data_IF_998533664193
#
_entry.id   IF_998533664193
#
_cell.length_a   1.000
_cell.length_b   1.000
_cell.length_c   1.000
_cell.angle_alpha   90.00
_cell.angle_beta   90.00
_cell.angle_gamma   90.00
#
_symmetry.space_group_name_H-M   'P 1'
#
loop_
_entity.id
_entity.type
_entity.pdbx_description
1 polymer ?
#
# COMPACT_ATOMS: atom_id res chain seq x y z
N UNK A 1 -16.01 11.18 33.90
CA UNK A 1 -16.44 11.45 32.70
C UNK A 1 -15.45 11.09 31.52
N UNK A 2 -14.30 12.15 32.21
CA UNK A 2 -13.22 12.14 31.18
C UNK A 2 -12.44 10.77 31.03
N UNK A 3 -12.13 10.34 31.89
CA UNK A 3 -11.39 8.91 32.00
C UNK A 3 -12.34 7.92 30.49
N UNK A 4 -14.00 7.81 30.39
CA UNK A 4 -14.50 7.32 29.91
C UNK A 4 -14.73 7.88 28.40
N UNK A 5 -14.29 9.31 28.22
CA UNK A 5 -13.84 9.83 26.88
C UNK A 5 -12.59 9.36 25.72
N UNK A 6 -11.21 9.22 26.82
CA UNK A 6 -10.41 8.97 26.69
C UNK A 6 -10.40 7.71 26.03
N UNK A 7 -10.97 6.72 26.39
CA UNK A 7 -10.78 5.75 25.25
C UNK A 7 -11.02 5.34 24.15
N UNK A 8 -12.17 5.63 23.45
CA UNK A 8 -12.21 6.16 22.25
C UNK A 8 -11.18 6.81 21.28
N UNK A 9 -10.96 8.21 22.12
CA UNK A 9 -9.37 8.83 21.34
C UNK A 9 -8.50 7.96 21.46
N UNK A 10 -7.91 7.44 22.61
CA UNK A 10 -6.62 6.44 21.95
C UNK A 10 -7.03 5.37 21.43
N UNK A 11 -8.15 4.78 21.15
CA UNK A 11 -8.49 3.67 20.15
C UNK A 11 -8.28 4.36 19.13
N UNK A 12 -8.42 5.59 18.82
CA UNK A 12 -8.25 6.50 17.31
C UNK A 12 -7.30 7.05 16.86
N UNK A 13 -6.17 6.78 17.87
CA UNK A 13 -4.76 7.78 17.78
C UNK A 13 -4.36 6.09 17.29
N UNK A 14 -4.26 4.92 17.83
CA UNK A 14 -3.82 3.49 17.29
C UNK A 14 -4.48 3.07 16.00
N UNK A 15 -5.45 3.40 15.67
CA UNK A 15 -6.10 3.43 14.30
C UNK A 15 -5.54 4.11 13.68
N UNK A 16 -5.14 5.50 13.75
CA UNK A 16 -4.73 6.70 13.05
C UNK A 16 -2.96 6.36 12.45
N UNK A 17 -2.30 5.81 13.59
CA UNK A 17 -0.62 5.27 13.83
C UNK A 17 -1.08 3.54 13.08
N UNK A 18 -1.73 3.13 13.18
CA UNK A 18 -1.37 1.90 12.32
C UNK A 18 -2.15 2.06 10.66
N UNK A 19 -2.82 2.64 10.56
CA UNK A 19 -2.81 3.33 8.72
C UNK A 19 -1.52 3.80 8.69
N UNK A 20 -0.94 5.01 8.66
CA UNK A 20 0.17 5.39 8.82
C UNK A 20 1.61 4.34 8.46
N UNK A 21 1.81 3.85 9.43
CA UNK A 21 2.96 2.31 9.36
C UNK A 21 2.57 1.38 8.52
N UNK A 22 1.08 1.20 8.11
CA UNK A 22 0.56 0.06 7.27
C UNK A 22 0.97 0.89 5.48
N UNK A 23 0.61 2.61 5.30
CA UNK A 23 1.31 3.41 4.18
C UNK A 23 2.24 3.40 4.14
N UNK A 24 3.37 3.64 5.39
CA UNK A 24 4.78 4.04 5.24
C UNK A 24 5.35 2.25 4.76
N UNK A 25 5.10 1.26 5.49
CA UNK A 25 5.54 -0.31 4.82
C UNK A 25 5.32 -0.35 3.56
N UNK A 26 3.78 0.18 2.98
CA UNK A 26 3.46 -0.62 1.46
C UNK A 26 4.46 0.57 0.64
N UNK A 27 4.66 1.73 1.42
CA UNK A 27 5.17 2.64 0.20
C UNK A 27 6.73 2.40 0.40
N UNK A 28 7.54 1.64 1.35
CA UNK A 28 8.91 1.03 1.49
C UNK A 28 9.15 -0.14 0.70
N UNK A 29 8.47 -0.91 0.69
CA UNK A 29 8.32 -2.24 0.29
C UNK A 29 8.08 -2.27 -1.69
N UNK A 30 7.27 -1.49 -1.89
CA UNK A 30 6.90 -1.00 -3.10
C UNK A 30 8.05 -0.41 -3.68
N UNK A 31 8.93 0.93 -3.20
CA UNK A 31 9.79 1.22 -3.85
C UNK A 31 11.39 0.58 -4.02
N UNK A 32 11.42 -0.62 -3.20
CA UNK A 32 11.88 -1.55 -3.52
C UNK A 32 12.10 -2.18 -4.64
N UNK A 33 10.72 -2.86 -4.65
CA UNK A 33 10.54 -3.28 -5.80
C UNK A 33 10.69 -2.92 -7.13
N UNK A 34 10.15 -1.57 -7.20
CA UNK A 34 10.76 -0.86 -8.00
C UNK A 34 12.03 -0.67 -8.48
N UNK A 35 12.59 -0.38 -7.96
CA UNK A 35 14.39 0.36 -8.34
C UNK A 35 14.62 -1.68 -8.83
N UNK A 36 14.53 -2.58 -7.92
CA UNK A 36 14.81 -4.11 -8.71
C UNK A 36 14.51 -3.83 -10.19
N UNK A 37 13.03 -3.96 -10.08
CA UNK A 37 12.02 -3.88 -11.64
C UNK A 37 13.30 -3.06 -12.94
N UNK A 38 13.57 -1.76 -12.33
CA UNK A 38 13.85 -0.59 -13.08
C UNK A 38 14.89 -0.93 -13.82
N UNK A 39 16.03 -1.39 -12.35
CA UNK A 39 17.57 -1.52 -12.95
C UNK A 39 17.60 -3.39 -13.82
N UNK A 40 16.80 -4.02 -13.62
CA UNK A 40 16.92 -5.06 -14.04
C UNK A 40 16.29 -5.39 -15.38
N UNK A 41 15.33 -4.10 -15.98
CA UNK A 41 14.73 -4.34 -17.26
C UNK A 41 15.90 -3.96 -18.33
N UNK A 42 16.96 -3.00 -17.38
CA UNK A 42 17.90 -1.91 -19.05
C UNK A 42 18.87 -2.75 -18.90
N UNK A 43 19.38 -3.55 -17.67
CA UNK A 43 20.64 -4.01 -17.55
C UNK A 43 20.68 -5.53 -18.36
N UNK A 44 19.64 -6.40 -18.08
CA UNK A 44 19.32 -7.84 -18.53
C UNK A 44 19.21 -8.08 -19.95
N UNK A 45 18.07 -6.54 -20.63
CA UNK A 45 17.38 -6.76 -21.81
C UNK A 45 19.07 -6.62 -22.81
N UNK A 46 19.98 -5.73 -22.15
CA UNK A 46 21.59 -5.15 -23.03
C UNK A 46 22.20 -6.59 -22.48
N UNK A 47 22.19 -7.27 -21.80
CA UNK A 47 23.21 -8.48 -21.53
C UNK A 47 22.87 -9.50 -22.15
N UNK A 48 21.88 -9.98 -22.66
CA UNK A 48 21.18 -10.70 -23.06
C UNK A 48 21.51 -10.44 -24.90
N UNK A 49 20.64 -9.43 -25.14
CA UNK A 49 21.19 -8.69 -26.45
C UNK A 49 23.11 -9.06 -26.85
N UNK A 50 23.99 -8.56 -25.76
CA UNK A 50 25.02 -8.90 -26.36
C UNK A 50 25.63 -10.62 -26.72
N UNK A 51 25.01 -11.18 -25.58
CA UNK A 51 25.52 -12.27 -25.38
C UNK A 51 25.08 -13.12 -26.19
N UNK A 52 23.59 -13.14 -27.34
CA UNK A 52 23.01 -13.28 -28.50
C UNK A 52 23.80 -13.36 -29.80
N UNK A 53 24.40 -11.67 -29.84
CA UNK A 53 25.18 -11.41 -30.63
C UNK A 53 26.80 -11.68 -30.28
N UNK A 54 27.06 -12.35 -29.41
CA UNK A 54 28.47 -13.01 -29.60
C UNK A 54 28.62 -14.00 -29.79
N UNK A 55 27.12 -15.18 -29.59
CA UNK A 55 27.12 -16.20 -29.97
C UNK A 55 26.82 -16.30 -31.69
N UNK A 56 26.02 -15.63 -32.36
CA UNK A 56 25.38 -15.36 -33.51
C UNK A 56 27.06 -15.31 -34.47
N UNK A 57 27.71 -14.52 -33.95
CA UNK A 57 28.89 -13.80 -34.53
C UNK A 57 30.13 -14.82 -34.37
N UNK A 58 29.73 -15.81 -33.27
CA UNK A 58 30.63 -17.06 -33.04
C UNK A 58 30.09 -18.25 -34.02
N UNK A 59 29.51 -18.42 -34.04
CA UNK A 59 28.47 -19.74 -35.01
C UNK A 59 28.94 -19.38 -36.60
N UNK A 60 28.91 -17.79 -36.39
CA UNK A 60 29.35 -17.62 -38.18
C UNK A 60 30.92 -17.39 -38.82
N UNK A 61 31.69 -16.96 -37.85
CA UNK A 61 32.82 -17.47 -37.46
C UNK A 61 33.71 -18.97 -37.57
N UNK A 62 33.13 -19.74 -36.81
CA UNK A 62 33.01 -21.29 -37.06
C UNK A 62 32.57 -21.82 -38.38
N UNK A 63 31.86 -21.30 -39.05
CA UNK A 63 31.05 -21.89 -39.85
C UNK A 63 31.76 -21.46 -41.39
N UNK A 64 32.31 -20.61 -40.99
CA UNK A 64 33.16 -19.74 -42.14
C UNK A 64 34.57 -20.38 -42.40
N UNK A 65 35.00 -21.05 -41.19
CA UNK A 65 36.38 -21.93 -40.72
C UNK A 65 37.44 -20.55 -40.65
N UNK A 66 36.70 -19.67 -39.95
CA UNK A 66 37.66 -18.78 -39.16
C UNK A 66 38.06 -17.64 -40.16
N UNK A 67 36.95 -16.65 -41.06
CA UNK A 67 36.98 -15.67 -42.03
C UNK A 67 37.47 -14.97 -41.28
N UNK A 68 38.50 -13.56 -41.54
CA UNK A 68 39.12 -12.87 -41.01
C UNK A 68 38.13 -11.71 -40.38
N UNK A 69 37.55 -11.21 -41.86
CA UNK A 69 36.54 -10.24 -41.62
C UNK A 69 35.14 -10.34 -40.61
N UNK A 70 35.22 -11.84 -40.43
CA UNK A 70 34.01 -12.26 -39.24
C UNK A 70 35.01 -12.28 -37.78
N UNK A 71 36.16 -12.20 -37.79
CA UNK A 71 36.99 -12.17 -36.35
C UNK A 71 37.21 -11.08 -36.19
N UNK A 72 37.43 -9.67 -36.74
CA UNK A 72 36.95 -8.28 -36.29
C UNK A 72 35.80 -8.14 -35.50
N UNK A 73 34.42 -8.70 -36.04
CA UNK A 73 33.21 -8.33 -35.82
C UNK A 73 33.17 -9.09 -34.28
N UNK A 74 33.51 -10.64 -34.26
CA UNK A 74 34.12 -11.27 -33.10
C UNK A 74 34.62 -10.46 -31.83
N UNK A 75 35.40 -9.90 -32.37
CA UNK A 75 36.42 -9.41 -30.94
C UNK A 75 35.78 -8.25 -31.24
N UNK A 76 34.86 -7.48 -31.59
CA UNK A 76 34.05 -6.26 -30.76
C UNK A 76 32.90 -6.63 -30.05
N UNK A 77 32.45 -8.11 -31.09
CA UNK A 77 30.99 -8.36 -29.70
C UNK A 77 31.69 -8.67 -28.17
N UNK A 78 32.95 -9.72 -28.12
CA UNK A 78 33.11 -9.90 -26.71
C UNK A 78 33.72 -8.41 -25.86
N UNK A 79 34.50 -7.26 -26.81
CA UNK A 79 34.50 -6.58 -26.27
C UNK A 79 32.85 -5.73 -25.55
N UNK A 80 32.22 -5.89 -26.06
CA UNK A 80 30.81 -4.92 -26.09
C UNK A 80 30.20 -5.93 -24.88
N UNK A 81 30.16 -7.27 -25.05
CA UNK A 81 29.72 -8.06 -23.70
C UNK A 81 30.67 -7.92 -22.21
N UNK A 82 32.00 -7.52 -22.53
CA UNK A 82 32.57 -7.71 -21.12
C UNK A 82 32.46 -6.52 -20.76
N UNK A 83 32.38 -5.27 -21.29
CA UNK A 83 31.45 -3.89 -21.21
C UNK A 83 30.73 -3.46 -20.26
N UNK A 84 29.33 -4.49 -20.81
CA UNK A 84 28.21 -4.69 -20.59
C UNK A 84 27.92 -5.51 -19.64
N UNK A 85 28.61 -6.69 -18.92
CA UNK A 85 28.95 -7.41 -17.95
C UNK A 85 29.44 -6.68 -16.84
N UNK A 86 30.65 -5.93 -17.32
CA UNK A 86 30.94 -4.90 -16.28
C UNK A 86 30.39 -3.79 -15.51
N UNK A 87 29.25 -3.01 -16.42
CA UNK A 87 28.57 -2.49 -16.11
C UNK A 87 27.50 -2.53 -15.19
N UNK A 88 26.81 -4.28 -15.03
CA UNK A 88 25.53 -4.55 -14.63
C UNK A 88 26.01 -4.51 -13.15
N UNK A 89 25.07 -3.64 -11.85
CA UNK A 89 25.00 -3.25 -11.06
C UNK A 89 24.56 -4.35 -9.62
N UNK A 90 23.20 -5.41 -10.62
CA UNK A 90 22.82 -5.82 -9.31
C UNK A 90 23.11 -7.51 -10.24
N UNK A 91 24.04 -8.14 -9.59
CA UNK A 91 23.97 -9.27 -10.22
C UNK A 91 23.77 -10.58 -9.12
N UNK A 92 22.60 -11.30 -9.27
CA UNK A 92 21.59 -12.34 -8.29
C UNK A 92 22.97 -12.92 -8.02
N UNK A 93 23.49 -13.26 -6.85
CA UNK A 93 24.19 -13.93 -5.95
C UNK A 93 23.20 -15.19 -5.61
N UNK A 94 23.69 -16.72 -5.96
CA UNK A 94 22.85 -17.91 -5.95
C UNK A 94 24.05 -18.79 -4.59
N UNK A 95 23.02 -18.46 -3.91
CA UNK A 95 23.34 -19.60 -2.72
C UNK A 95 23.65 -20.91 -2.45
N UNK A 96 24.51 -21.47 -3.73
CA UNK A 96 24.80 -23.01 -4.19
C UNK A 96 25.32 -23.83 -3.03
N UNK A 97 23.59 -24.15 -1.82
CA UNK A 97 24.03 -25.14 -0.69
C UNK A 97 24.32 -26.09 -0.74
N UNK A 98 24.43 -26.57 -2.66
CA UNK A 98 25.00 -28.18 -2.64
C UNK A 98 25.69 -28.28 -4.07
N UNK A 99 26.97 -28.30 -3.49
CA UNK A 99 28.06 -28.50 -4.25
C UNK A 99 28.69 -29.42 -5.79
N UNK A 100 27.47 -30.45 -5.36
CA UNK A 100 28.53 -31.95 -6.07
C UNK A 100 27.53 -31.81 -7.56
N UNK A 101 26.84 -31.47 -7.76
CA UNK A 101 26.31 -31.71 -9.39
C UNK A 101 25.23 -30.89 -9.91
N UNK A 102 25.42 -29.17 -9.68
CA UNK A 102 24.05 -28.58 -10.52
C UNK A 102 24.92 -27.41 -11.48
N UNK A 103 24.31 -28.09 -12.94
CA UNK A 103 24.56 -27.08 -14.04
C UNK A 103 24.61 -25.39 -13.28
N UNK A 104 25.22 -24.66 -14.01
CA UNK A 104 25.21 -23.35 -13.40
C UNK A 104 25.85 -22.59 -12.29
N UNK A 105 26.90 -23.63 -12.15
CA UNK A 105 27.87 -23.25 -11.22
C UNK A 105 28.62 -21.64 -11.56
N UNK A 106 28.39 -21.35 -12.77
CA UNK A 106 29.55 -20.21 -13.54
C UNK A 106 28.60 -19.11 -12.94
N UNK A 107 27.49 -19.07 -12.97
CA UNK A 107 26.72 -18.00 -12.74
C UNK A 107 26.55 -17.40 -11.43
N UNK A 108 27.32 -17.85 -10.36
CA UNK A 108 27.10 -18.02 -8.68
C UNK A 108 27.26 -16.59 -8.87
N UNK A 109 28.51 -15.51 -9.26
CA UNK A 109 28.88 -14.53 -9.24
C UNK A 109 29.04 -13.82 -10.26
N UNK A 110 29.20 -12.65 -10.84
CA UNK A 110 29.71 -12.01 -12.00
C UNK A 110 30.82 -12.33 -12.83
N UNK A 111 32.06 -12.71 -11.79
CA UNK A 111 33.16 -12.87 -11.84
C UNK A 111 33.67 -14.36 -12.48
N UNK A 112 32.62 -15.34 -11.68
CA UNK A 112 32.51 -16.80 -11.97
C UNK A 112 31.89 -16.60 -13.39
N UNK A 113 31.21 -16.15 -14.04
CA UNK A 113 30.15 -16.08 -15.10
C UNK A 113 31.24 -15.54 -16.13
N UNK A 114 31.73 -14.63 -16.09
CA UNK A 114 33.24 -14.32 -16.81
C UNK A 114 33.99 -14.83 -16.91
N UNK A 115 34.94 -15.41 -15.97
CA UNK A 115 35.87 -16.36 -16.13
C UNK A 115 35.38 -17.58 -17.10
N UNK A 116 33.95 -18.12 -16.83
CA UNK A 116 33.35 -19.39 -17.46
C UNK A 116 33.66 -18.95 -19.38
N UNK A 117 33.07 -17.71 -19.64
CA UNK A 117 33.15 -17.24 -20.90
C UNK A 117 34.52 -16.57 -21.47
N UNK A 118 34.92 -16.53 -20.51
CA UNK A 118 36.66 -16.51 -20.92
C UNK A 118 37.13 -17.26 -21.68
N UNK A 119 37.35 -18.47 -20.72
CA UNK A 119 37.56 -19.60 -20.94
C UNK A 119 37.10 -20.22 -22.11
N UNK A 120 35.59 -20.02 -22.41
CA UNK A 120 35.45 -20.58 -23.69
C UNK A 120 35.96 -19.86 -24.76
N UNK A 121 36.01 -18.57 -25.00
CA UNK A 121 36.56 -17.59 -26.28
C UNK A 121 38.07 -18.42 -26.01
N UNK A 122 39.13 -18.47 -25.62
CA UNK A 122 40.29 -18.58 -25.11
C UNK A 122 40.60 -20.09 -25.78
N UNK A 123 39.24 -21.19 -25.78
CA UNK A 123 39.51 -22.49 -25.87
C UNK A 123 39.10 -22.46 -27.45
N UNK A 124 38.40 -21.65 -28.06
CA UNK A 124 38.16 -21.51 -29.24
C UNK A 124 39.36 -20.89 -30.05
N UNK A 125 39.90 -19.90 -29.77
CA UNK A 125 41.09 -19.40 -30.07
C UNK A 125 42.30 -20.29 -30.18
N UNK A 126 42.68 -21.36 -29.15
CA UNK A 126 43.36 -21.93 -29.18
C UNK A 126 42.82 -23.32 -30.37
N UNK A 127 41.76 -23.81 -31.07
CA UNK A 127 40.85 -24.63 -31.62
C UNK A 127 41.28 -25.93 -30.66
N UNK A 128 40.73 -25.70 -29.65
CA UNK A 128 40.77 -27.16 -29.05
C UNK A 128 39.68 -28.18 -29.20
N UNK A 129 40.15 -29.21 -28.93
CA UNK A 129 39.59 -30.48 -29.78
C UNK A 129 37.72 -30.84 -28.87
N UNK A 130 37.41 -30.74 -28.13
CA UNK A 130 36.30 -31.15 -27.23
C UNK A 130 35.56 -29.46 -27.00
N UNK A 131 35.91 -28.66 -27.93
CA UNK A 131 35.00 -27.43 -27.52
C UNK A 131 33.36 -27.58 -27.58
N UNK A 132 32.77 -27.39 -26.45
CA UNK A 132 30.79 -27.18 -27.06
C UNK A 132 30.75 -26.21 -27.73
N UNK A 133 29.44 -26.70 -28.68
CA UNK A 133 28.95 -26.25 -29.87
C UNK A 133 28.46 -24.83 -28.67
N UNK A 134 28.26 -23.95 -29.96
CA UNK A 134 28.26 -22.85 -29.23
C UNK A 134 26.38 -22.30 -28.72
N UNK A 135 25.59 -22.90 -30.07
CA UNK A 135 24.32 -22.16 -29.80
C UNK A 135 24.33 -22.79 -28.59
N UNK A 136 23.97 -23.96 -27.93
CA UNK A 136 23.60 -24.51 -26.53
C UNK A 136 23.92 -23.68 -25.55
N UNK A 137 25.60 -23.77 -25.75
CA UNK A 137 26.70 -23.02 -24.52
C UNK A 137 26.16 -21.19 -24.39
N UNK A 138 26.16 -20.94 -25.52
CA UNK A 138 25.08 -19.41 -25.27
C UNK A 138 23.80 -19.28 -24.43
N UNK A 139 23.58 -20.21 -25.85
CA UNK A 139 21.57 -20.37 -24.82
C UNK A 139 21.32 -20.54 -23.52
N UNK A 140 22.11 -21.81 -22.97
CA UNK A 140 21.86 -22.48 -21.49
C UNK A 140 22.22 -21.25 -20.54
N UNK A 141 22.93 -19.99 -21.04
CA UNK A 141 23.13 -18.81 -20.46
C UNK A 141 22.30 -17.87 -20.16
N UNK A 142 21.78 -17.66 -21.44
CA UNK A 142 21.00 -17.11 -21.91
C UNK A 142 19.27 -16.75 -21.33
N UNK A 143 19.14 -18.14 -21.70
CA UNK A 143 17.68 -18.48 -20.65
C UNK A 143 17.57 -18.95 -19.17
N UNK A 144 18.77 -19.35 -18.65
CA UNK A 144 18.84 -18.53 -17.43
C UNK A 144 18.90 -17.75 -16.56
N UNK A 145 19.29 -16.34 -17.65
CA UNK A 145 19.51 -14.98 -17.17
C UNK A 145 18.23 -14.13 -17.45
N UNK A 146 17.31 -14.66 -18.52
CA UNK A 146 15.77 -14.57 -18.80
C UNK A 146 15.06 -15.79 -17.55
N UNK A 147 15.48 -16.67 -17.06
CA UNK A 147 14.22 -17.27 -16.36
C UNK A 147 14.31 -16.00 -14.65
N UNK A 148 15.72 -15.53 -14.27
CA UNK A 148 15.85 -15.29 -13.36
C UNK A 148 14.99 -13.59 -13.36
N UNK A 149 15.36 -12.91 -14.63
CA UNK A 149 14.72 -11.47 -14.82
C UNK A 149 13.05 -12.27 -14.53
N UNK A 150 12.53 -12.91 -14.64
CA UNK A 150 11.06 -13.57 -14.65
C UNK A 150 10.71 -13.38 -13.68
N UNK A 151 11.48 -14.62 -12.34
CA UNK A 151 11.60 -14.51 -10.87
C UNK A 151 11.31 -12.96 -10.24
N UNK A 152 11.97 -12.01 -10.76
CA UNK A 152 11.88 -11.15 -10.41
C UNK A 152 10.71 -10.21 -10.19
N UNK A 153 10.25 -10.35 -11.31
CA UNK A 153 8.53 -9.99 -12.09
C UNK A 153 7.50 -10.71 -11.51
N UNK A 154 7.40 -12.25 -10.92
CA UNK A 154 6.54 -12.76 -10.86
C UNK A 154 6.20 -12.25 -9.24
N UNK A 155 6.63 -11.83 -8.46
CA UNK A 155 6.78 -11.35 -6.62
C UNK A 155 5.85 -10.09 -6.77
N UNK A 156 5.40 -9.07 -7.84
CA UNK A 156 4.80 -8.17 -8.40
C UNK A 156 3.60 -8.54 -9.01
N UNK A 157 2.43 -9.59 -8.33
CA UNK A 157 1.33 -9.79 -8.11
C UNK A 157 0.35 -8.82 -8.10
N UNK A 158 0.37 -7.60 -8.51
CA UNK A 158 -0.49 -6.65 -8.17
C UNK A 158 -1.45 -5.88 -9.89
N UNK A 159 -2.40 -6.11 -10.20
CA UNK A 159 -3.12 -5.71 -10.82
C UNK A 159 -3.31 -5.46 -12.65
N UNK A 160 -3.96 -5.12 -13.11
CA UNK A 160 -4.07 -4.58 -14.71
C UNK A 160 -2.62 -4.61 -15.22
N UNK A 161 -1.89 -3.64 -15.21
CA UNK A 161 -0.35 -3.53 -15.35
C UNK A 161 0.04 -4.73 -15.83
N UNK A 162 0.19 -5.94 -14.92
CA UNK A 162 1.11 -7.13 -15.55
C UNK A 162 0.99 -7.72 -16.89
N UNK A 163 0.37 -6.65 -17.82
CA UNK A 163 0.09 -7.26 -19.03
C UNK A 163 1.19 -6.91 -20.20
N UNK A 164 1.53 -5.53 -20.18
CA UNK A 164 2.40 -4.79 -20.34
C UNK A 164 4.47 -5.49 -20.04
N UNK A 165 4.11 -6.04 -18.51
CA UNK A 165 5.58 -7.17 -18.62
C UNK A 165 5.38 -8.45 -19.14
N UNK A 166 4.18 -8.99 -19.15
CA UNK A 166 4.40 -10.19 -20.19
C UNK A 166 4.30 -9.33 -21.34
N UNK A 167 3.75 -9.02 -22.22
CA UNK A 167 4.37 -8.00 -23.58
C UNK A 167 6.02 -8.27 -23.34
N UNK A 168 6.82 -7.61 -22.46
CA UNK A 168 8.00 -7.17 -22.68
C UNK A 168 8.62 -8.58 -22.50
N UNK A 169 8.35 -10.09 -21.93
CA UNK A 169 8.44 -11.11 -22.32
C UNK A 169 8.55 -12.01 -22.65
N UNK A 170 7.21 -11.83 -23.60
CA UNK A 170 7.16 -12.16 -25.01
C UNK A 170 8.39 -12.11 -25.95
N UNK A 171 8.61 -10.62 -26.07
CA UNK A 171 9.65 -9.79 -26.56
C UNK A 171 10.95 -10.25 -26.86
N UNK A 172 11.37 -10.47 -25.18
CA UNK A 172 12.78 -11.36 -24.73
C UNK A 172 12.77 -12.77 -25.28
N UNK A 173 11.98 -13.36 -25.04
CA UNK A 173 11.95 -14.58 -25.39
C UNK A 173 11.52 -14.71 -27.43
N UNK A 174 11.16 -13.92 -27.66
CA UNK A 174 11.27 -13.88 -29.17
C UNK A 174 12.57 -13.36 -30.34
N UNK A 175 13.10 -12.59 -29.14
CA UNK A 175 14.22 -11.96 -29.61
C UNK A 175 15.12 -13.23 -29.35
N UNK A 176 15.36 -14.11 -28.43
CA UNK A 176 16.03 -15.48 -28.08
C UNK A 176 15.87 -16.76 -29.28
N UNK A 177 14.79 -16.82 -29.80
CA UNK A 177 14.27 -17.60 -30.71
C UNK A 177 14.67 -17.10 -32.22
N UNK A 178 14.75 -15.59 -32.26
CA UNK A 178 15.06 -15.57 -33.64
C UNK A 178 16.78 -14.74 -33.29
N UNK A 179 17.62 -14.93 -32.33
CA UNK A 179 18.77 -14.93 -32.59
C UNK A 179 19.21 -16.05 -32.65
N UNK A 180 18.68 -17.55 -32.44
CA UNK A 180 19.12 -18.63 -32.76
C UNK A 180 19.10 -19.08 -34.02
N UNK A 181 17.97 -18.45 -34.78
CA UNK A 181 17.28 -18.09 -36.45
C UNK A 181 18.45 -17.52 -36.64
N UNK A 182 18.92 -16.24 -36.37
CA UNK A 182 19.81 -15.69 -37.32
C UNK A 182 21.79 -16.42 -37.38
N UNK A 183 21.46 -17.20 -36.43
CA UNK A 183 22.96 -18.06 -36.00
C UNK A 183 23.08 -18.95 -36.70
N UNK A 184 21.70 -19.97 -36.96
CA UNK A 184 21.29 -21.14 -37.54
C UNK A 184 21.58 -20.46 -39.26
N UNK A 185 20.87 -19.48 -39.46
CA UNK A 185 20.79 -19.37 -41.20
C UNK A 185 22.05 -18.76 -41.61
N UNK A 186 23.17 -17.85 -40.86
CA UNK A 186 24.20 -17.72 -40.66
C UNK A 186 25.14 -19.02 -40.99
N UNK A 187 24.94 -20.03 -40.52
CA UNK A 187 25.50 -21.43 -40.74
C UNK A 187 25.22 -21.80 -41.98
N UNK A 188 23.85 -21.98 -42.41
CA UNK A 188 23.24 -22.29 -43.69
C UNK A 188 24.28 -21.45 -44.67
N UNK A 189 24.02 -20.55 -45.20
CA UNK A 189 24.75 -19.47 -46.26
C UNK A 189 26.33 -19.78 -46.17
N UNK A 190 27.33 -19.51 -44.78
CA UNK A 190 28.56 -20.19 -44.64
C UNK A 190 28.72 -21.27 -45.18
N UNK A 191 27.99 -22.54 -44.98
CA UNK A 191 28.53 -23.93 -45.14
C UNK A 191 27.53 -24.51 -46.31
N UNK A 192 26.92 -23.45 -47.22
CA UNK A 192 26.46 -24.14 -48.17
C UNK A 192 24.88 -24.77 -48.46
N UNK A 193 24.17 -25.08 -47.08
CA UNK A 193 22.76 -25.34 -47.00
C UNK A 193 23.04 -26.66 -45.72
N UNK A 194 21.84 -26.90 -44.90
CA UNK A 194 22.25 -27.91 -44.05
C UNK A 194 22.15 -29.57 -44.53
N UNK A 195 23.36 -30.12 -44.39
CA UNK A 195 23.52 -31.70 -44.42
C UNK A 195 22.63 -31.94 -42.83
N UNK A 196 22.59 -31.96 -41.88
CA UNK A 196 22.21 -32.42 -40.75
C UNK A 196 20.63 -32.08 -40.94
N UNK A 197 19.98 -33.30 -40.73
CA UNK A 197 18.50 -32.40 -40.38
C UNK A 197 17.95 -31.69 -39.46
N UNK A 198 19.23 -32.24 -37.95
CA UNK A 198 18.71 -31.34 -36.84
C UNK A 198 18.76 -29.71 -36.99
N UNK A 199 19.60 -29.58 -38.19
CA UNK A 199 20.27 -27.76 -37.85
C UNK A 199 18.68 -27.22 -38.37
N UNK A 200 18.48 -28.51 -39.60
CA UNK A 200 17.36 -27.71 -40.25
C UNK A 200 16.05 -27.15 -39.64
N UNK A 201 15.63 -28.35 -38.53
CA UNK A 201 14.72 -28.70 -37.90
C UNK A 201 14.97 -27.79 -37.04
N UNK A 202 15.81 -27.23 -36.42
CA UNK A 202 16.18 -26.17 -35.06
C UNK A 202 16.07 -25.07 -35.61
N UNK A 203 16.33 -24.62 -36.92
CA UNK A 203 16.49 -23.64 -37.65
C UNK A 203 14.56 -22.74 -37.95
N UNK A 204 13.87 -24.50 -38.42
CA UNK A 204 12.09 -23.78 -38.96
C UNK A 204 11.82 -24.09 -37.27
N UNK A 205 11.93 -24.58 -36.37
CA UNK A 205 11.53 -24.51 -35.01
C UNK A 205 11.52 -23.03 -34.33
N UNK A 206 12.96 -22.55 -34.49
CA UNK A 206 13.06 -21.44 -33.84
C UNK A 206 12.62 -20.30 -34.28
N UNK A 207 12.63 -20.44 -36.05
CA UNK A 207 11.78 -19.05 -36.59
C UNK A 207 10.62 -19.39 -36.24
N UNK A 208 9.98 -20.18 -36.63
CA UNK A 208 8.12 -20.03 -35.63
C UNK A 208 8.01 -19.95 -34.72
N UNK A 209 8.57 -20.15 -33.39
CA UNK A 209 8.80 -20.27 -32.21
C UNK A 209 8.65 -18.13 -32.09
N UNK A 210 10.08 -18.00 -32.42
CA UNK A 210 10.42 -16.56 -32.80
C UNK A 210 8.98 -15.21 -33.35
N UNK A 211 8.48 -15.89 -34.26
CA UNK A 211 7.31 -15.16 -34.36
C UNK A 211 5.88 -15.16 -33.62
N UNK A 212 5.95 -16.55 -33.01
CA UNK A 212 4.84 -16.65 -32.11
C UNK A 212 4.60 -15.67 -31.05
N UNK A 213 5.89 -15.75 -30.70
CA UNK A 213 6.50 -14.70 -29.00
C UNK A 213 5.79 -13.49 -29.24
N UNK A 214 6.35 -12.77 -30.92
CA UNK A 214 5.86 -11.34 -31.40
C UNK A 214 4.67 -11.68 -30.97
N UNK A 215 3.75 -11.97 -31.98
CA UNK A 215 2.47 -12.21 -31.51
C UNK A 215 1.13 -12.26 -30.68
N UNK A 216 2.40 -13.26 -29.71
CA UNK A 216 1.27 -13.24 -28.41
C UNK A 216 1.80 -11.88 -27.43
N UNK A 217 2.87 -11.12 -27.70
CA UNK A 217 2.99 -9.79 -27.40
C UNK A 217 2.56 -8.64 -27.74
N UNK A 218 1.92 -8.39 -28.83
CA UNK A 218 0.78 -7.93 -29.61
C UNK A 218 -0.28 -8.20 -28.95
N UNK A 219 -1.05 -9.53 -28.61
CA UNK A 219 -1.87 -9.45 -27.84
C UNK A 219 -1.93 -9.29 -26.28
N UNK A 220 -1.04 -8.66 -25.37
CA UNK A 220 -0.83 -8.53 -24.02
C UNK A 220 -0.47 -6.66 -24.07
N UNK A 221 -0.11 -6.32 -25.32
CA UNK A 221 0.25 -4.84 -25.29
C UNK A 221 -0.14 -4.41 -26.37
N UNK A 222 -1.30 -3.28 -26.97
CA UNK A 222 -1.26 -3.05 -28.20
C UNK A 222 -0.35 -1.96 -28.59
N UNK A 223 0.82 -1.18 -27.40
CA UNK A 223 1.81 -0.54 -28.13
C UNK A 223 3.09 -1.52 -28.41
N UNK A 224 3.12 -2.46 -28.87
CA UNK A 224 4.22 -2.75 -29.14
C UNK A 224 3.50 -3.44 -30.90
N UNK A 225 2.10 -3.55 -31.27
CA UNK A 225 1.23 -3.43 -32.42
C UNK A 225 2.00 -2.24 -33.00
N UNK A 226 1.65 -0.98 -32.28
CA UNK A 226 1.74 0.16 -33.10
C UNK A 226 2.82 0.57 -33.14
N UNK A 227 4.22 0.48 -32.32
CA UNK A 227 5.50 0.49 -32.62
C UNK A 227 6.16 -0.48 -33.39
N UNK A 228 6.06 -1.78 -33.89
CA UNK A 228 5.86 -2.63 -35.04
C UNK A 228 5.78 -2.00 -35.89
N UNK A 229 4.40 -1.47 -36.51
CA UNK A 229 3.53 -1.52 -37.74
C UNK A 229 4.41 -0.29 -38.17
N UNK A 230 4.41 0.97 -37.22
CA UNK A 230 4.64 2.20 -37.70
C UNK A 230 6.48 2.06 -38.15
N UNK A 231 7.11 1.21 -37.58
CA UNK A 231 8.22 0.83 -37.98
C UNK A 231 8.90 -0.18 -38.83
N UNK A 232 8.15 -1.01 -38.95
CA UNK A 232 8.44 -2.20 -40.05
C UNK A 232 7.91 -1.62 -41.65
N UNK A 233 6.78 -0.45 -41.67
CA UNK A 233 6.57 0.10 -43.29
C UNK A 233 7.77 0.67 -43.40
N UNK A 234 8.58 1.19 -43.21
CA UNK A 234 9.57 2.15 -43.94
C UNK A 234 10.70 0.86 -44.39
N UNK A 235 11.15 -0.07 -44.50
CA UNK A 235 11.82 -0.86 -44.84
C UNK A 235 11.61 -2.41 -45.83
N UNK A 236 12.47 -2.35 -47.07
CA UNK A 236 12.61 -3.07 -48.04
C UNK A 236 13.51 -4.54 -47.02
N UNK A 237 13.58 -4.45 -46.10
CA UNK A 237 14.41 -5.56 -44.82
C UNK A 237 13.76 -7.24 -44.41
N UNK A 238 12.15 -6.39 -44.39
CA UNK A 238 11.35 -7.71 -44.29
C UNK A 238 10.74 -8.85 -45.24
N UNK A 239 11.08 -8.15 -46.76
CA UNK A 239 11.20 -8.50 -47.90
C UNK A 239 12.00 -9.69 -48.32
N UNK A 240 13.29 -9.01 -47.80
CA UNK A 240 14.52 -9.54 -48.18
C UNK A 240 15.10 -11.04 -47.12
N UNK A 241 14.22 -10.66 -45.74
CA UNK A 241 14.56 -12.28 -44.85
C UNK A 241 13.72 -12.54 -44.94
N UNK A 242 12.54 -12.32 -45.54
CA UNK A 242 11.29 -13.61 -46.25
C UNK A 242 12.11 -14.28 -47.48
N UNK A 243 12.77 -13.49 -48.25
CA UNK A 243 13.19 -13.89 -49.67
C UNK A 243 14.43 -15.66 -48.72
N UNK A 244 14.83 -14.57 -48.14
CA UNK A 244 16.13 -15.45 -47.24
C UNK A 244 15.67 -16.71 -46.81
N UNK A 245 14.41 -16.46 -45.94
CA UNK A 245 13.62 -17.57 -45.58
C UNK A 245 13.22 -18.50 -46.27
N UNK A 246 12.80 -18.14 -47.62
CA UNK A 246 11.97 -19.27 -48.28
C UNK A 246 13.29 -20.04 -48.81
N UNK A 247 14.64 -19.64 -48.98
CA UNK A 247 15.89 -19.81 -49.60
C UNK A 247 16.12 -21.14 -48.73
N UNK A 248 16.57 -20.91 -47.51
CA UNK A 248 16.40 -21.87 -46.43
C UNK A 248 15.82 -22.89 -46.09
N UNK A 249 14.59 -22.58 -45.91
CA UNK A 249 13.42 -23.94 -45.70
C UNK A 249 13.30 -24.33 -47.05
N UNK A 250 13.96 -24.16 -48.61
CA UNK A 250 13.76 -25.29 -49.37
C UNK A 250 15.09 -26.22 -49.19
N UNK A 251 16.21 -26.01 -48.77
CA UNK A 251 17.05 -26.21 -48.31
C UNK A 251 17.70 -27.19 -49.53
N UNK A 252 17.83 -26.58 -50.35
CA UNK A 252 17.97 -27.33 -51.48
C UNK A 252 20.03 -27.54 -51.81
N UNK A 253 20.58 -27.89 -50.38
CA UNK A 253 21.87 -27.91 -50.16
C UNK A 253 22.73 -28.38 -51.50
N UNK A 254 21.83 -29.24 -51.93
CA UNK A 254 22.98 -30.49 -52.97
C UNK A 254 23.44 -29.43 -53.97
N UNK A 255 22.42 -28.44 -54.36
CA UNK A 255 23.25 -27.31 -55.28
C UNK A 255 23.92 -25.81 -54.81
N UNK A 256 23.77 -25.87 -53.72
CA UNK A 256 23.86 -24.28 -52.92
C UNK A 256 25.74 -24.63 -52.77
N UNK A 257 26.51 -23.49 -53.09
CA UNK A 257 27.69 -23.13 -52.78
C UNK A 257 28.01 -22.32 -51.57
N UNK A 258 28.89 -22.83 -50.54
CA UNK A 258 29.24 -22.00 -49.57
C UNK A 258 29.59 -20.27 -49.81
N UNK A 259 29.20 -19.36 -48.80
CA UNK A 259 29.23 -17.99 -48.93
C UNK A 259 29.23 -17.28 -47.72
N UNK A 260 30.47 -16.72 -47.52
CA UNK A 260 30.37 -16.21 -46.71
C UNK A 260 29.92 -14.71 -46.58
N UNK A 261 29.93 -13.91 -48.12
CA UNK A 261 28.59 -12.95 -48.04
C UNK A 261 27.71 -13.10 -47.57
N UNK A 262 26.91 -14.18 -48.29
CA UNK A 262 25.71 -14.60 -48.39
C UNK A 262 24.84 -14.36 -46.50
N UNK A 263 26.24 -15.73 -45.86
CA UNK A 263 25.85 -15.60 -44.56
C UNK A 263 26.58 -14.14 -43.73
N UNK A 264 27.09 -13.43 -43.88
CA UNK A 264 27.10 -12.15 -43.17
C UNK A 264 25.85 -11.08 -43.76
N UNK A 265 25.89 -11.17 -44.98
CA UNK A 265 24.19 -10.58 -45.22
C UNK A 265 22.93 -10.44 -44.56
N UNK A 266 22.96 -12.20 -44.25
CA UNK A 266 21.49 -12.76 -43.80
C UNK A 266 22.34 -12.52 -41.75
N UNK A 267 23.09 -12.13 -41.37
CA UNK A 267 22.95 -11.59 -40.61
C UNK A 267 23.51 -10.70 -39.84
N UNK A 268 23.66 -9.40 -40.68
CA UNK A 268 22.83 -8.40 -41.11
C UNK A 268 21.97 -7.47 -40.70
N UNK A 269 20.78 -8.03 -41.52
CA UNK A 269 18.97 -8.38 -41.87
C UNK A 269 18.71 -9.09 -41.05
N UNK A 270 18.85 -10.19 -40.12
CA UNK A 270 18.48 -10.30 -39.25
C UNK A 270 19.15 -9.40 -37.79
N UNK A 271 19.97 -8.97 -38.11
CA UNK A 271 20.41 -8.49 -36.68
C UNK A 271 19.05 -6.85 -36.99
N UNK A 272 19.38 -6.44 -37.78
CA UNK A 272 18.72 -5.46 -37.75
C UNK A 272 17.20 -5.33 -37.57
N UNK A 273 16.25 -6.64 -37.86
CA UNK A 273 14.89 -7.08 -37.81
C UNK A 273 15.54 -7.15 -35.81
N UNK A 274 16.01 -7.88 -35.43
CA UNK A 274 16.63 -7.68 -34.06
C UNK A 274 16.75 -6.44 -33.24
N UNK A 275 17.09 -5.59 -33.57
CA UNK A 275 17.38 -4.21 -33.35
C UNK A 275 16.34 -3.38 -33.51
N UNK A 276 15.21 -3.84 -34.31
CA UNK A 276 13.68 -3.04 -33.92
C UNK A 276 13.03 -4.12 -33.13
N UNK A 277 12.99 -5.34 -32.39
CA UNK A 277 12.66 -5.99 -31.40
C UNK A 277 13.29 -5.40 -29.92
N UNK A 278 14.54 -4.76 -29.88
CA UNK A 278 15.44 -4.10 -29.24
C UNK A 278 14.90 -3.02 -28.95
N UNK A 279 14.42 -2.05 -30.00
CA UNK A 279 13.88 -0.61 -29.60
C UNK A 279 12.26 -1.03 -29.23
N UNK A 280 11.55 -1.84 -29.43
CA UNK A 280 10.18 -2.01 -29.00
C UNK A 280 10.11 -2.84 -27.39
N UNK A 281 11.62 -3.41 -26.94
CA UNK A 281 11.76 -3.90 -25.68
C UNK A 281 11.53 -2.51 -24.80
N UNK A 282 12.89 -1.32 -25.65
CA UNK A 282 13.10 0.04 -24.40
C UNK A 282 12.06 0.34 -24.55
N UNK A 283 11.08 0.92 -25.95
CA UNK A 283 9.53 1.04 -25.70
C UNK A 283 8.70 0.85 -24.84
N UNK A 284 9.01 -0.45 -24.20
CA UNK A 284 8.00 -0.92 -23.36
C UNK A 284 8.40 -1.27 -21.97
N UNK A 285 10.02 -0.89 -21.44
CA UNK A 285 10.81 -0.50 -20.50
C UNK A 285 10.35 0.89 -20.31
N UNK A 286 9.85 2.08 -20.87
CA UNK A 286 9.73 2.99 -20.57
C UNK A 286 8.40 3.26 -19.72
N UNK A 287 7.34 2.64 -20.90
CA UNK A 287 5.96 2.15 -20.31
C UNK A 287 5.97 1.81 -19.36
N UNK A 288 6.59 0.65 -19.07
CA UNK A 288 6.79 -0.08 -17.46
C UNK A 288 7.09 0.94 -16.01
N UNK A 289 8.09 2.27 -16.47
CA UNK A 289 8.85 2.43 -15.86
C UNK A 289 7.85 3.90 -15.39
N UNK A 290 7.43 4.18 -16.27
CA UNK A 290 6.45 5.52 -16.50
C UNK A 290 4.75 4.34 -15.58
N UNK A 291 4.50 3.65 -15.72
CA UNK A 291 3.31 2.70 -14.84
C UNK A 291 3.79 2.59 -13.23
N UNK A 292 5.24 2.15 -13.41
CA UNK A 292 5.83 2.36 -11.84
C UNK A 292 5.85 3.40 -10.79
N UNK A 293 6.23 4.49 -11.58
CA UNK A 293 6.39 5.87 -11.26
C UNK A 293 5.14 6.33 -10.59
N UNK A 294 3.62 6.67 -11.51
CA UNK A 294 2.21 6.68 -11.41
C UNK A 294 2.18 5.99 -9.92
N UNK A 295 2.64 4.63 -9.47
CA UNK A 295 2.43 3.80 -8.89
C UNK A 295 2.80 4.27 -7.37
N UNK A 296 3.79 4.79 -7.00
CA UNK A 296 4.75 5.44 -6.44
C UNK A 296 4.01 6.58 -5.77
N UNK A 297 3.62 7.72 -6.78
CA UNK A 297 3.24 8.46 -6.98
C UNK A 297 1.58 8.46 -6.19
N UNK A 298 0.99 7.75 -6.32
CA UNK A 298 -0.60 7.22 -5.62
C UNK A 298 0.31 6.84 -4.15
N UNK A 299 0.53 5.31 -4.25
CA UNK A 299 0.78 5.75 -2.47
C UNK A 299 1.76 6.55 -1.72
N UNK A 300 2.91 7.09 -2.45
CA UNK A 300 3.09 8.55 -1.74
C UNK A 300 1.71 9.46 -1.54
N UNK A 301 1.20 9.35 -2.15
CA UNK A 301 -0.47 10.57 -1.52
C UNK A 301 -1.12 9.55 -0.83
N UNK A 302 -1.34 8.06 -0.12
CA UNK A 302 -1.82 7.53 0.99
C UNK A 302 -1.27 7.96 2.20
N UNK A 303 0.61 8.15 1.76
CA UNK A 303 1.17 8.68 2.92
C UNK A 303 1.04 9.68 3.65
N UNK A 304 0.59 10.66 2.64
CA UNK A 304 0.46 12.13 3.32
C UNK A 304 -1.02 12.35 4.21
N UNK A 305 -2.22 11.79 2.93
CA UNK A 305 -3.44 11.66 3.94
C UNK A 305 -3.21 10.88 5.39
N UNK A 306 -2.38 9.97 5.43
CA UNK A 306 -2.42 9.33 6.59
C UNK A 306 -1.51 9.84 7.26
N UNK A 307 -0.72 10.76 7.18
CA UNK A 307 -0.12 11.19 7.81
C UNK A 307 -1.08 12.50 8.55
N UNK A 308 -1.40 13.45 7.44
CA UNK A 308 -2.22 14.68 7.98
C UNK A 308 -3.78 13.88 8.98
N UNK A 309 -3.70 12.60 8.46
CA UNK A 309 -5.23 12.42 9.44
C UNK A 309 -4.42 11.79 10.85
N UNK A 310 -3.36 11.62 11.17
CA UNK A 310 -2.73 11.31 12.28
C UNK A 310 -2.48 12.81 13.30
N UNK A 311 -2.09 13.73 12.43
CA UNK A 311 -2.19 15.55 12.81
C UNK A 311 -3.58 15.56 13.19
N UNK A 312 -4.16 15.61 12.58
CA UNK A 312 -5.75 16.09 12.39
C UNK A 312 -6.05 15.68 14.06
N UNK A 313 -5.63 14.24 13.99
CA UNK A 313 -6.55 13.41 14.98
C UNK A 313 -5.74 13.71 16.62
N UNK A 314 -4.47 14.28 16.74
CA UNK A 314 -3.53 14.75 17.73
C UNK A 314 -3.60 16.28 18.05
N UNK A 315 -4.32 17.13 17.24
CA UNK A 315 -4.96 18.26 17.28
C UNK A 315 -6.31 18.31 17.94
N UNK A 316 -7.02 17.26 17.67
CA UNK A 316 -8.68 17.48 17.55
C UNK A 316 -8.59 17.16 19.34
N UNK A 317 -8.03 16.12 19.62
CA UNK A 317 -7.74 15.09 20.65
C UNK A 317 -7.98 15.75 21.79
N UNK A 318 -7.19 16.68 21.82
CA UNK A 318 -6.79 17.63 23.34
C UNK A 318 -8.03 19.06 23.54
N UNK A 319 -8.59 18.93 22.21
CA UNK A 319 -9.56 20.06 22.11
C UNK A 319 -11.16 19.51 22.57
N UNK A 320 -10.99 18.20 22.15
CA UNK A 320 -12.49 17.56 22.72
C UNK A 320 -12.21 16.87 24.42
N UNK A 321 -10.92 16.52 25.02
CA UNK A 321 -10.77 16.18 26.50
C UNK A 321 -10.87 17.70 26.82
N UNK A 322 -10.47 18.93 26.58
CA UNK A 322 -10.93 20.10 27.13
C UNK A 322 -12.16 20.58 27.16
N UNK A 323 -12.67 20.61 25.96
CA UNK A 323 -14.53 20.73 25.97
C UNK A 323 -15.24 19.84 27.18
N UNK A 324 -14.84 18.70 26.73
CA UNK A 324 -15.42 17.80 27.76
C UNK A 324 -15.31 17.93 29.46
N UNK A 325 -13.87 18.58 29.91
CA UNK A 325 -13.55 18.53 31.09
C UNK A 325 -14.36 20.00 31.27
N UNK A 326 -14.80 20.81 30.73
CA UNK A 326 -15.07 21.79 31.21
C UNK A 326 -16.73 21.67 30.94
N UNK A 327 -17.67 20.92 30.58
CA UNK A 327 -19.05 20.45 30.47
C UNK A 327 -19.44 19.75 31.88
N UNK A 328 -18.29 18.85 32.11
CA UNK A 328 -17.90 18.16 33.29
C UNK A 328 -18.48 18.71 34.70
N UNK A 329 -17.07 19.87 34.68
CA UNK A 329 -17.13 21.27 35.42
C UNK A 329 -18.67 21.74 36.11
N UNK A 330 -19.12 22.04 34.61
CA UNK A 330 -20.46 22.90 34.67
C UNK A 330 -21.62 22.38 35.20
N UNK A 331 -21.86 20.84 34.58
CA UNK A 331 -22.86 19.83 35.13
C UNK A 331 -22.75 19.30 36.81
N UNK A 332 -21.34 18.94 37.57
CA UNK A 332 -20.92 19.26 39.09
C UNK A 332 -21.27 20.89 39.47
N UNK A 333 -20.73 21.91 39.29
CA UNK A 333 -21.52 23.11 39.75
C UNK A 333 -22.83 23.01 39.50
N UNK A 334 -23.93 22.80 38.61
CA UNK A 334 -25.17 22.80 38.61
C UNK A 334 -25.43 21.69 39.67
N UNK A 335 -25.37 20.23 39.54
CA UNK A 335 -25.14 19.61 40.50
C UNK A 335 -26.01 20.05 41.89
N UNK A 336 -24.36 20.81 42.15
CA UNK A 336 -24.07 20.86 43.90
C UNK A 336 -24.84 22.32 44.06
N UNK A 337 -24.99 23.31 42.95
CA UNK A 337 -26.18 24.34 43.13
C UNK A 337 -27.68 24.15 43.17
N UNK A 338 -28.38 22.51 42.39
CA UNK A 338 -29.52 22.64 42.52
C UNK A 338 -29.28 21.76 44.02
N UNK A 339 -28.63 20.82 44.68
CA UNK A 339 -28.94 20.12 46.03
C UNK A 339 -28.79 21.54 46.47
N UNK A 340 -28.15 22.69 46.85
CA UNK A 340 -28.18 23.60 47.90
C UNK A 340 -29.50 24.25 48.01
N UNK A 341 -30.12 24.50 46.92
CA UNK A 341 -31.90 25.15 46.73
C UNK A 341 -32.24 24.01 47.40
N UNK A 342 -32.51 22.70 46.72
CA UNK A 342 -32.97 21.45 47.24
C UNK A 342 -33.24 21.68 49.25
N UNK A 343 -32.47 22.02 49.30
CA UNK A 343 -31.66 22.13 50.98
C UNK A 343 -32.88 23.25 51.58
N UNK A 344 -32.42 24.37 51.17
CA UNK A 344 -33.17 25.34 50.96
C UNK A 344 -34.48 25.32 50.93
N UNK A 345 -35.48 24.59 49.65
CA UNK A 345 -36.65 24.85 50.01
C UNK A 345 -37.01 24.10 50.87
N UNK A 346 -36.53 22.86 50.91
CA UNK A 346 -37.03 21.72 51.74
C UNK A 346 -36.63 22.38 53.52
N UNK A 347 -35.61 23.73 54.04
CA UNK A 347 -35.76 23.75 55.08
C UNK A 347 -37.00 25.20 55.13
N UNK A 348 -37.41 25.86 54.23
CA UNK A 348 -38.30 26.63 54.22
C UNK A 348 -39.44 25.97 54.28
N UNK A 349 -39.74 25.22 53.73
CA UNK A 349 -41.09 24.23 53.23
C UNK A 349 -41.18 23.54 54.94
N UNK A 350 -40.55 23.08 55.70
CA UNK A 350 -40.31 23.08 56.97
C UNK A 350 -40.72 24.63 57.83
N UNK A 351 -40.37 25.74 57.84
CA UNK A 351 -40.46 26.24 58.61
C UNK A 351 -41.69 26.97 58.25
N UNK A 352 -42.36 26.99 57.14
CA UNK A 352 -43.86 26.88 56.66
C UNK A 352 -44.69 26.14 57.30
N UNK A 353 -44.53 25.20 57.27
CA UNK A 353 -45.09 23.89 57.83
C UNK A 353 -45.89 23.36 59.42
N UNK A 354 -44.19 24.36 60.19
CA UNK A 354 -44.19 24.46 61.05
C UNK A 354 -45.23 25.53 62.30
N UNK A 355 -44.94 26.88 61.06
CA UNK A 355 -45.82 28.10 61.41
C UNK A 355 -46.97 27.74 61.18
N UNK A 356 -47.65 26.99 60.45
CA UNK A 356 -48.63 26.07 59.68
C UNK A 356 -49.64 25.97 60.85
N UNK A 357 -48.96 24.35 61.51
CA UNK A 357 -49.15 23.68 62.66
C UNK A 357 -48.75 24.75 64.07
N UNK A 358 -48.43 26.03 63.93
CA UNK A 358 -48.96 26.60 65.02
C UNK A 358 -49.99 27.76 65.24
N UNK A 359 -50.41 27.78 63.96
CA UNK A 359 -51.70 28.75 63.56
C UNK A 359 -52.90 28.16 63.92
N UNK A 360 -53.14 26.38 63.57
CA UNK A 360 -54.27 25.45 63.28
C UNK A 360 -54.03 24.23 63.55
N UNK A 361 -54.78 23.50 64.16
CA UNK A 361 -55.21 22.08 64.39
C UNK A 361 -54.36 21.16 63.42
N UNK A 362 -53.36 20.40 64.22
CA UNK A 362 -52.63 18.80 62.63
C UNK A 362 -53.57 18.48 61.85
N UNK A 363 -54.44 18.45 61.68
CA UNK A 363 -55.68 17.84 60.91
C UNK A 363 -56.15 18.36 59.91
N UNK A 364 -56.18 19.71 60.26
CA UNK A 364 -56.75 20.87 59.93
C UNK A 364 -55.48 21.38 58.51
N UNK A 365 -54.80 21.29 59.47
CA UNK A 365 -53.52 21.95 58.52
C UNK A 365 -52.98 21.12 57.56
N UNK A 366 -53.04 19.97 57.30
CA UNK A 366 -52.91 18.83 56.82
C UNK A 366 -53.56 18.56 55.68
N UNK A 367 -54.85 18.71 56.07
CA UNK A 367 -56.19 19.07 54.65
C UNK A 367 -56.32 20.36 53.82
N UNK A 368 -55.69 21.63 54.61
CA UNK A 368 -55.58 23.02 53.90
C UNK A 368 -54.32 23.00 53.05
N UNK A 369 -52.89 21.34 53.36
CA UNK A 369 -51.92 21.54 52.24
C UNK A 369 -52.43 20.93 50.93
N UNK A 370 -53.08 19.91 51.20
CA UNK A 370 -53.79 18.64 49.66
C UNK A 370 -55.16 19.56 49.07
N UNK A 371 -56.08 20.35 49.96
CA UNK A 371 -56.79 20.78 49.07
C UNK A 371 -57.40 22.37 49.80
N UNK A 372 -57.89 23.05 48.93
CA UNK A 372 -58.21 24.33 49.56
C UNK A 372 -59.33 24.70 50.15
N UNK A 373 -60.01 23.55 50.09
CA UNK A 373 -61.65 23.75 50.10
C UNK A 373 -61.39 22.67 52.05
N UNK A 374 -62.08 23.40 53.22
CA UNK A 374 -62.16 22.65 54.72
C UNK A 374 -63.56 23.16 54.87
N UNK A 375 -64.31 21.20 55.23
CA UNK A 375 -65.15 21.53 55.26
C UNK A 375 -65.43 22.22 57.07
N UNK A 376 -66.55 22.30 57.56
CA UNK A 376 -66.92 23.26 58.42
C UNK A 376 -67.28 21.43 59.59
N UNK A 377 -66.59 20.64 60.48
CA UNK A 377 -66.45 20.43 61.14
C UNK A 377 -67.39 20.17 62.38
N UNK A 378 -68.26 19.63 62.81
CA UNK A 378 -69.38 19.97 64.16
C UNK A 378 -68.70 18.55 65.18
N UNK A 379 -67.75 19.48 66.60
CA UNK A 379 -67.36 18.74 67.45
C UNK A 379 -68.40 18.48 68.61
N UNK A 380 -68.97 17.56 68.98
CA UNK A 380 -70.04 16.83 69.93
C UNK A 380 -70.09 17.34 71.08
N UNK A 381 -68.37 17.15 71.86
CA UNK A 381 -68.29 17.60 72.70
C UNK A 381 -66.87 18.76 72.75
N UNK A 382 -67.08 19.70 73.39
CA UNK A 382 -66.15 21.44 72.81
C UNK A 382 -66.10 22.66 74.49
N UNK A 383 -64.53 22.21 74.95
CA UNK A 383 -64.79 22.71 76.17
C UNK A 383 -64.06 24.23 75.67
N UNK A 384 -65.13 25.51 75.83
CA UNK A 384 -64.36 26.94 75.74
C UNK A 384 -63.86 27.71 76.70
N UNK A 385 -62.95 28.06 76.69
CA UNK A 385 -62.40 28.98 77.83
C UNK A 385 -62.37 30.38 77.26
N UNK A 386 -62.91 31.12 77.60
CA UNK A 386 -63.40 32.74 77.84
C UNK A 386 -62.11 33.33 78.74
N UNK A 387 -60.93 34.28 78.35
CA UNK A 387 -60.55 34.86 79.71
C UNK A 387 -59.98 36.23 79.25
N UNK A 388 -60.37 37.02 80.11
CA UNK A 388 -60.18 38.43 79.97
C UNK A 388 -59.67 39.14 80.63
N UNK A 389 -58.78 40.44 80.45
CA UNK A 389 -57.71 41.24 81.61
C UNK A 389 -58.41 42.02 81.96
N UNK A 390 -58.85 41.98 83.50
CA UNK A 390 -59.90 42.72 84.60
C UNK A 390 -58.75 44.08 84.17
N UNK A 391 -59.79 45.45 84.12
CA UNK A 391 -58.96 46.46 84.15
C UNK A 391 -58.29 46.92 83.17
N UNK A 392 -57.93 46.37 81.89
CA UNK A 392 -57.51 46.34 80.59
C UNK A 392 -56.73 47.66 80.39
N UNK A 393 -58.52 48.46 80.44
CA UNK A 393 -58.67 49.67 79.63
C UNK A 393 -57.75 50.55 80.85
N UNK A 394 -57.90 50.80 81.83
CA UNK A 394 -57.20 51.47 82.92
C UNK A 394 -55.69 51.12 83.12
N UNK A 395 -55.01 49.89 83.00
CA UNK A 395 -53.88 49.26 82.51
C UNK A 395 -52.82 50.55 81.25
N UNK A 396 -53.96 50.47 80.55
CA UNK A 396 -53.70 51.35 79.28
C UNK A 396 -53.38 52.81 79.71
N UNK A 397 -53.67 52.94 80.41
CA UNK A 397 -54.20 54.67 80.13
C UNK A 397 -53.33 55.22 81.39
N UNK A 398 -52.44 54.64 82.12
CA UNK A 398 -51.62 54.93 83.41
C UNK A 398 -50.29 54.65 82.75
N UNK A 399 -49.82 53.40 81.90
CA UNK A 399 -48.32 53.09 81.42
C UNK A 399 -48.22 53.48 79.50
N UNK A 400 -46.82 53.81 79.32
CA UNK A 400 -46.83 54.25 77.86
C UNK A 400 -47.18 52.51 76.71
N UNK A 401 -47.76 53.50 75.73
CA UNK A 401 -47.74 52.22 74.62
C UNK A 401 -46.65 50.90 74.73
N UNK A 402 -45.19 51.07 74.74
CA UNK A 402 -44.00 50.77 74.58
C UNK A 402 -43.98 49.72 75.94
N UNK A 403 -44.70 50.06 76.98
CA UNK A 403 -44.66 49.36 78.47
C UNK A 403 -45.73 48.21 78.38
N UNK A 404 -47.00 48.71 78.30
CA UNK A 404 -48.17 47.68 77.79
C UNK A 404 -47.87 46.67 76.75
N UNK A 405 -46.78 46.89 75.62
CA UNK A 405 -46.55 46.16 74.29
C UNK A 405 -45.63 45.26 75.05
N UNK A 406 -44.83 45.66 75.80
CA UNK A 406 -43.80 44.84 76.51
C UNK A 406 -44.42 43.51 77.75
N UNK A 407 -45.44 43.61 78.28
CA UNK A 407 -46.11 43.04 78.95
C UNK A 407 -46.75 41.69 77.92
N UNK A 408 -46.42 41.28 77.40
CA UNK A 408 -46.74 39.81 76.32
C UNK A 408 -46.69 38.35 77.11
N UNK A 409 -48.57 38.85 77.30
CA UNK A 409 -49.41 37.90 77.88
C UNK A 409 -49.62 36.81 77.63
N UNK A 410 -49.42 37.05 76.29
CA UNK A 410 -50.03 36.38 74.76
C UNK A 410 -48.49 34.85 74.98
N UNK A 411 -47.22 35.56 75.16
CA UNK A 411 -46.15 34.53 75.23
C UNK A 411 -46.20 33.54 76.66
N UNK A 412 -46.78 34.37 77.69
CA UNK A 412 -46.64 33.50 78.83
C UNK A 412 -47.63 32.38 78.86
N UNK A 413 -48.85 32.64 78.16
CA UNK A 413 -50.07 31.60 78.29
C UNK A 413 -49.82 30.72 77.28
N UNK A 414 -49.13 30.82 75.82
CA UNK A 414 -48.59 29.73 74.94
C UNK A 414 -47.48 28.82 75.85
N UNK A 415 -45.90 28.89 76.36
CA UNK A 415 -45.51 28.54 76.76
C UNK A 415 -46.14 27.13 77.99
N UNK A 416 -47.11 27.48 78.76
CA UNK A 416 -47.49 26.32 79.70
C UNK A 416 -48.10 25.45 78.65
N UNK A 417 -47.29 24.35 78.62
CA UNK A 417 -47.79 23.08 78.68
C UNK A 417 -48.76 22.85 79.60
N UNK A 418 -50.08 22.97 79.42
CA UNK A 418 -51.20 22.63 80.27
C UNK A 418 -51.43 21.49 81.52
N UNK A 419 -50.11 21.01 81.68
CA UNK A 419 -49.66 20.16 82.67
C UNK A 419 -49.05 20.48 84.23
N UNK A 420 -49.23 21.80 84.15
CA UNK A 420 -48.95 22.30 86.13
C UNK A 420 -49.54 23.08 86.62
N UNK A 421 -50.19 22.98 86.99
CA UNK A 421 -51.45 23.55 88.23
C UNK A 421 -50.94 25.10 88.29
N UNK A 422 -51.41 26.04 88.09
CA UNK A 422 -51.92 27.31 88.73
C UNK A 422 -53.62 27.52 88.98
N UNK A 423 -53.53 27.51 90.12
CA UNK A 423 -55.25 27.81 90.37
C UNK A 423 -55.39 28.84 89.75
N UNK A 424 -56.04 29.05 88.41
CA UNK A 424 -57.21 30.26 88.30
C UNK A 424 -58.63 29.96 88.79
N UNK A 425 -58.83 31.26 89.86
CA UNK A 425 -60.25 31.67 90.68
C UNK A 425 -61.14 31.66 89.42
N UNK A 426 -62.24 30.96 89.25
CA UNK A 426 -63.24 31.04 88.37
C UNK A 426 -64.12 32.35 88.48
N UNK A 427 -64.80 33.03 88.34
CA UNK A 427 -66.14 34.20 88.40
C UNK A 427 -66.92 33.19 87.82
#
# INVERSE_FOLDING_TARGET
MVLLASIPIIALIICAAFVLTRALEANASFSQVKTLISNSLDQVGDLVHRLQTERGTTVLYLSTQGDPSILEKLEAAYHDTDEEIKNITHWRHINLSQPENEPFYYFETKETFQTHIHTYRQNLSNKYVDLPEPIPYYSEAIERIIEWFWEDFSKYETGKKWATLVAYQMIILGKEQLGVERALGGKFYAEGGYEDFNDYLSYVNRSIKGATFLEESILFSKDVEEFYNKNAFENNLFHEILNMRSEIIKNNYTFLEPSVSKGSHWFENMTDYIDLLLQIQYHLTDIINDQLEEEISSRQREVIFASLLVIITFAVSPFILQRIGRQTRQIEHIASSLNLKTMQLNEEKRRADKLLYQMLPYEIAESLKTSWDVAAEAFEEATIFFSDVVNFTNLCAECSPMQVSSINFIATFDRTDLGSTVPLQKV
#
